data_IF_686934797534
#
_entry.id   IF_686934797534
#
_cell.length_a   1.000
_cell.length_b   1.000
_cell.length_c   1.000
_cell.angle_alpha   90.00
_cell.angle_beta   90.00
_cell.angle_gamma   90.00
#
_symmetry.space_group_name_H-M   'P 1'
#
loop_
_entity.id
_entity.type
_entity.pdbx_description
1 polymer ?
#
# COMPACT_ATOMS: atom_id res chain seq x y z
N UNK A 1 4.36 -52.37 -15.95
CA UNK A 1 4.30 -52.15 -17.48
C UNK A 1 2.84 -51.37 -17.71
N UNK A 2 2.91 -50.19 -17.28
CA UNK A 2 2.91 -48.83 -18.33
C UNK A 2 1.10 -48.49 -18.48
N UNK A 3 1.20 -47.24 -18.51
CA UNK A 3 1.31 -45.58 -18.44
C UNK A 3 -0.06 -45.06 -18.16
N UNK A 4 -0.53 -43.95 -17.34
CA UNK A 4 -1.16 -43.14 -17.53
C UNK A 4 -0.99 -42.40 -18.77
N UNK A 5 -2.30 -41.08 -19.46
CA UNK A 5 -2.16 -40.73 -20.60
C UNK A 5 -1.90 -39.08 -20.13
N UNK A 6 -0.91 -39.20 -21.00
CA UNK A 6 -0.22 -37.74 -20.76
C UNK A 6 -0.72 -36.21 -21.10
N UNK A 7 -0.48 -35.58 -20.08
CA UNK A 7 -0.70 -34.43 -20.04
C UNK A 7 0.09 -33.36 -21.08
N UNK A 8 -0.64 -33.71 -22.35
CA UNK A 8 -0.29 -32.66 -23.58
C UNK A 8 -0.29 -31.19 -23.14
N UNK A 9 1.22 -30.54 -22.96
CA UNK A 9 1.67 -28.69 -22.73
C UNK A 9 2.47 -29.11 -24.62
N UNK A 10 2.04 -27.88 -25.30
CA UNK A 10 3.03 -27.63 -25.97
C UNK A 10 3.17 -25.55 -26.07
N UNK A 11 3.86 -25.55 -24.73
CA UNK A 11 4.96 -24.03 -25.01
C UNK A 11 4.51 -22.31 -25.54
N UNK A 12 5.25 -21.52 -25.07
CA UNK A 12 4.40 -20.26 -24.90
C UNK A 12 4.46 -19.28 -26.13
N UNK A 13 3.57 -18.59 -26.86
CA UNK A 13 4.14 -18.04 -27.60
C UNK A 13 3.43 -16.46 -27.20
N UNK A 14 4.82 -15.64 -26.74
CA UNK A 14 4.49 -13.85 -26.50
C UNK A 14 4.99 -13.54 -28.37
N UNK A 15 4.13 -12.52 -28.50
CA UNK A 15 4.79 -11.00 -28.19
C UNK A 15 3.36 -10.32 -28.16
N UNK A 16 3.12 -9.21 -27.39
CA UNK A 16 2.15 -8.26 -27.31
C UNK A 16 2.72 -7.40 -28.48
N UNK A 17 1.07 -6.73 -29.32
CA UNK A 17 1.36 -5.88 -30.19
C UNK A 17 1.27 -4.80 -30.08
N UNK A 18 2.54 -3.86 -30.72
CA UNK A 18 3.02 -2.56 -30.22
C UNK A 18 1.83 -1.94 -31.30
N UNK A 19 1.14 -1.02 -30.63
CA UNK A 19 0.44 -0.09 -31.82
C UNK A 19 0.34 1.29 -30.94
N UNK A 20 1.70 1.70 -31.12
CA UNK A 20 1.87 3.64 -31.37
C UNK A 20 2.40 3.58 -32.09
N UNK A 21 2.17 5.06 -33.03
CA UNK A 21 3.16 5.57 -34.40
C UNK A 21 3.71 6.45 -33.25
N UNK A 22 5.25 6.37 -33.65
CA UNK A 22 5.81 7.69 -33.41
C UNK A 22 5.66 8.71 -34.33
N UNK A 23 5.35 9.68 -34.25
CA UNK A 23 6.17 10.83 -35.08
C UNK A 23 7.15 11.06 -34.96
N UNK A 24 8.27 11.24 -35.57
CA UNK A 24 9.64 11.22 -36.01
C UNK A 24 10.12 12.87 -35.53
N UNK A 25 11.71 12.95 -34.87
CA UNK A 25 12.47 13.18 -35.14
C UNK A 25 13.47 13.04 -34.30
N UNK A 26 14.50 12.58 -34.65
CA UNK A 26 15.80 13.16 -34.97
C UNK A 26 16.65 13.24 -33.73
N UNK A 27 17.34 12.08 -32.68
CA UNK A 27 19.06 12.23 -32.58
C UNK A 27 19.56 10.66 -32.77
N UNK A 28 20.80 11.33 -33.39
CA UNK A 28 21.45 10.08 -34.14
C UNK A 28 22.75 10.35 -33.02
N UNK A 29 23.08 9.10 -32.24
CA UNK A 29 23.99 8.56 -31.22
C UNK A 29 24.57 7.56 -31.50
N UNK A 30 25.23 6.94 -32.55
CA UNK A 30 26.18 6.05 -31.99
C UNK A 30 27.05 5.80 -31.24
N UNK A 31 26.99 5.11 -30.45
CA UNK A 31 28.07 4.63 -29.44
C UNK A 31 28.65 3.39 -29.55
N UNK A 32 29.98 3.34 -29.80
CA UNK A 32 30.77 2.53 -30.35
C UNK A 32 30.93 1.89 -29.18
N UNK A 33 31.13 0.15 -29.34
CA UNK A 33 31.84 -0.67 -28.33
C UNK A 33 33.47 -0.52 -28.04
N UNK A 34 33.69 -0.21 -26.31
CA UNK A 34 34.69 -0.28 -25.96
C UNK A 34 34.45 -1.54 -24.81
N UNK A 35 35.16 -2.06 -24.94
CA UNK A 35 35.64 -3.13 -23.71
C UNK A 35 37.22 -2.34 -22.98
N UNK A 36 37.23 -2.06 -21.43
CA UNK A 36 37.97 -1.44 -21.05
C UNK A 36 37.78 -1.17 -19.72
N UNK A 37 38.79 -1.13 -18.31
CA UNK A 37 38.61 -0.84 -17.28
C UNK A 37 37.99 0.28 -16.45
N UNK A 38 37.30 0.78 -16.11
CA UNK A 38 37.17 1.59 -14.54
C UNK A 38 36.57 1.71 -13.40
N UNK A 39 37.14 0.55 -12.47
CA UNK A 39 36.09 0.65 -10.98
C UNK A 39 36.73 2.08 -9.89
N UNK A 40 36.23 2.85 -10.44
CA UNK A 40 35.61 3.69 -8.83
C UNK A 40 34.27 4.81 -9.35
N UNK A 41 33.74 4.33 -8.07
CA UNK A 41 32.16 5.76 -7.57
C UNK A 41 31.03 5.16 -7.38
N UNK A 42 31.37 3.80 -7.14
CA UNK A 42 29.17 3.35 -6.19
C UNK A 42 29.57 3.17 -4.73
N UNK A 43 30.95 3.65 -3.89
CA UNK A 43 30.70 3.11 -2.29
C UNK A 43 30.29 4.72 -1.95
N UNK A 44 30.00 5.62 -2.28
CA UNK A 44 29.31 6.67 -1.50
C UNK A 44 28.16 7.01 -1.32
N UNK A 45 27.29 6.65 -2.29
CA UNK A 45 25.66 6.75 -2.50
C UNK A 45 25.64 5.68 -1.80
N UNK A 46 26.15 4.04 -1.74
CA UNK A 46 25.78 3.34 -0.85
C UNK A 46 25.72 3.35 0.84
N UNK A 47 26.83 3.70 1.18
CA UNK A 47 27.31 3.51 2.54
C UNK A 47 26.41 5.01 2.78
N UNK A 48 26.02 6.16 2.52
CA UNK A 48 25.10 6.95 2.80
C UNK A 48 23.50 6.23 3.23
N UNK A 49 22.94 5.19 1.83
CA UNK A 49 22.26 4.41 2.35
C UNK A 49 22.07 3.30 3.48
N UNK A 50 23.24 3.13 3.50
CA UNK A 50 22.93 2.20 4.85
C UNK A 50 23.35 2.74 6.14
N UNK A 51 23.83 3.80 6.07
CA UNK A 51 23.13 4.66 7.30
C UNK A 51 22.18 5.01 7.82
N UNK A 52 20.90 4.58 7.21
CA UNK A 52 19.25 5.20 6.95
C UNK A 52 18.88 4.02 7.89
N UNK A 53 19.15 3.41 8.67
CA UNK A 53 18.63 2.80 9.91
C UNK A 53 19.18 2.41 11.43
N UNK A 54 20.45 2.90 11.18
CA UNK A 54 21.10 2.65 12.13
C UNK A 54 20.81 3.13 14.00
N UNK A 55 20.05 4.76 13.81
CA UNK A 55 20.47 5.35 15.01
C UNK A 55 18.98 5.63 16.55
N UNK A 56 18.09 4.44 15.76
CA UNK A 56 16.76 4.92 16.79
C UNK A 56 16.59 3.40 17.26
N UNK A 57 17.13 2.44 16.85
CA UNK A 57 16.33 1.17 17.26
C UNK A 57 16.76 0.37 18.35
N UNK A 58 17.69 0.70 19.38
CA UNK A 58 18.55 -0.06 20.26
C UNK A 58 17.63 -0.76 21.31
N UNK A 59 16.39 -0.25 21.66
CA UNK A 59 15.77 -0.74 22.90
C UNK A 59 14.79 -1.82 22.46
N UNK A 60 14.58 -1.29 21.50
CA UNK A 60 13.28 -2.50 20.69
C UNK A 60 13.49 -4.02 20.33
N UNK A 61 15.26 -3.91 20.16
CA UNK A 61 15.78 -4.73 19.29
C UNK A 61 15.59 -6.00 20.10
N UNK A 62 15.29 -7.41 19.67
CA UNK A 62 15.72 -9.10 19.92
C UNK A 62 17.45 -8.67 19.74
N UNK A 63 17.99 -9.63 21.02
CA UNK A 63 19.50 -9.94 21.05
C UNK A 63 19.81 -10.45 19.80
N UNK A 64 19.08 -11.47 19.05
CA UNK A 64 19.51 -12.35 17.62
C UNK A 64 19.06 -11.34 16.50
N UNK A 65 18.23 -10.14 16.56
CA UNK A 65 18.69 -8.81 15.94
C UNK A 65 19.56 -7.72 15.48
N UNK A 66 19.86 -7.70 16.74
CA UNK A 66 21.39 -6.75 17.16
C UNK A 66 22.30 -7.59 16.24
N UNK A 67 22.81 -8.95 17.02
CA UNK A 67 23.51 -9.58 16.12
C UNK A 67 23.79 -9.78 14.79
N UNK A 68 22.57 -10.03 14.24
CA UNK A 68 22.03 -9.86 12.99
C UNK A 68 22.16 -8.57 11.86
N UNK A 69 21.94 -7.46 12.54
CA UNK A 69 22.60 -6.02 12.19
C UNK A 69 24.08 -5.80 12.00
N UNK A 70 24.75 -6.08 13.32
CA UNK A 70 26.24 -6.09 13.54
C UNK A 70 27.34 -7.04 12.53
N UNK A 71 26.57 -8.79 12.13
CA UNK A 71 27.62 -9.17 11.31
C UNK A 71 27.44 -8.83 9.60
N UNK A 72 26.02 -8.02 9.44
CA UNK A 72 25.82 -8.09 8.16
C UNK A 72 26.07 -6.47 7.81
N UNK A 73 25.75 -5.18 8.78
CA UNK A 73 26.32 -3.47 8.51
C UNK A 73 27.58 -3.38 8.80
N UNK A 74 28.11 -3.87 9.69
CA UNK A 74 29.47 -3.24 10.81
C UNK A 74 30.32 -4.48 10.31
N UNK A 75 30.12 -5.82 9.91
CA UNK A 75 31.18 -6.83 9.61
C UNK A 75 31.03 -7.03 8.45
N UNK A 76 29.97 -6.44 7.67
CA UNK A 76 29.70 -6.85 6.08
C UNK A 76 29.89 -8.28 5.52
N UNK A 77 29.30 -9.29 6.40
CA UNK A 77 29.68 -10.46 5.79
C UNK A 77 28.55 -11.65 5.01
N UNK A 78 29.08 -12.54 4.36
CA UNK A 78 28.05 -12.85 3.05
C UNK A 78 27.04 -13.45 4.21
N UNK A 79 26.22 -13.80 3.62
CA UNK A 79 25.07 -14.52 3.98
C UNK A 79 25.09 -16.20 4.76
N UNK A 80 26.17 -16.43 3.95
CA UNK A 80 26.42 -18.02 4.26
C UNK A 80 27.18 -18.14 5.65
N UNK A 81 27.88 -17.27 5.68
CA UNK A 81 29.08 -16.98 6.92
C UNK A 81 28.55 -16.40 8.16
N UNK A 82 27.10 -15.21 8.18
CA UNK A 82 26.46 -15.15 8.83
C UNK A 82 25.62 -16.41 9.40
N UNK A 83 25.11 -17.16 8.47
CA UNK A 83 24.28 -18.43 9.24
C UNK A 83 24.91 -19.27 9.83
N UNK A 84 26.40 -19.30 9.61
CA UNK A 84 27.78 -20.33 10.37
C UNK A 84 27.25 -19.62 11.92
N UNK A 85 27.96 -18.22 11.92
CA UNK A 85 28.04 -17.46 12.37
C UNK A 85 27.25 -17.69 14.53
N UNK A 86 25.40 -17.60 13.50
CA UNK A 86 24.58 -17.63 13.83
C UNK A 86 24.66 -18.97 14.94
N UNK A 87 25.20 -20.32 14.25
CA UNK A 87 25.29 -21.90 14.49
C UNK A 87 26.48 -21.80 16.17
N UNK A 88 27.48 -21.26 15.37
CA UNK A 88 29.00 -21.26 16.42
C UNK A 88 28.34 -20.19 17.60
N UNK A 89 28.15 -19.08 17.64
CA UNK A 89 28.15 -18.50 18.79
C UNK A 89 26.54 -18.55 19.53
N UNK A 90 25.36 -18.20 19.24
CA UNK A 90 23.98 -18.43 19.35
C UNK A 90 23.71 -20.11 19.16
N UNK A 91 23.83 -21.29 18.50
CA UNK A 91 23.64 -22.63 18.89
C UNK A 91 22.49 -22.57 18.17
N UNK A 92 22.43 -21.52 17.15
CA UNK A 92 21.07 -21.71 16.48
C UNK A 92 21.37 -21.72 14.91
N UNK A 93 20.59 -23.07 14.15
CA UNK A 93 20.38 -23.01 12.59
C UNK A 93 19.70 -22.25 12.09
N UNK A 94 20.14 -21.18 11.31
CA UNK A 94 18.79 -20.32 10.73
C UNK A 94 19.35 -20.88 9.39
N UNK A 95 18.56 -20.72 8.35
CA UNK A 95 18.60 -20.92 6.72
C UNK A 95 18.65 -19.26 6.42
N UNK A 96 19.65 -19.36 5.31
CA UNK A 96 20.11 -18.07 4.91
C UNK A 96 18.55 -17.15 4.28
N UNK A 97 17.70 -17.90 3.52
CA UNK A 97 16.35 -17.38 3.69
C UNK A 97 15.98 -16.69 4.75
N UNK A 98 16.14 -17.09 5.81
CA UNK A 98 15.32 -16.74 6.99
C UNK A 98 16.10 -15.63 7.30
N UNK A 99 17.48 -15.49 7.51
CA UNK A 99 18.27 -14.79 7.74
C UNK A 99 17.97 -13.14 6.71
N UNK A 100 17.82 -13.60 5.41
CA UNK A 100 17.49 -12.31 4.83
C UNK A 100 16.12 -11.48 4.98
N UNK A 101 15.14 -12.37 4.79
CA UNK A 101 13.60 -12.16 5.39
C UNK A 101 14.12 -11.70 6.76
N UNK A 102 14.29 -11.55 7.90
CA UNK A 102 14.68 -10.98 9.23
C UNK A 102 15.33 -9.34 9.34
N UNK A 103 16.42 -9.75 8.21
CA UNK A 103 16.88 -8.52 8.20
C UNK A 103 15.97 -7.19 7.27
N UNK A 104 15.97 -7.85 6.03
CA UNK A 104 14.52 -7.33 5.02
C UNK A 104 13.62 -6.54 6.22
N UNK A 105 12.82 -7.29 6.75
CA UNK A 105 12.00 -6.65 7.67
C UNK A 105 12.40 -6.00 8.56
N UNK A 106 13.97 -5.96 9.36
CA UNK A 106 14.30 -5.05 10.31
C UNK A 106 15.01 -3.52 10.02
N UNK A 107 15.10 -4.01 8.55
CA UNK A 107 15.03 -2.21 8.12
C UNK A 107 14.28 -1.58 7.06
N UNK A 108 12.91 -2.36 7.25
CA UNK A 108 11.80 -1.52 6.45
C UNK A 108 11.20 -1.10 8.09
N UNK A 109 11.51 -2.18 9.27
CA UNK A 109 11.03 -1.54 10.87
C UNK A 109 11.62 -0.37 11.39
N UNK A 110 12.97 -0.49 10.93
CA UNK A 110 13.96 0.72 11.58
C UNK A 110 14.05 1.45 10.56
N UNK A 111 13.41 1.83 9.19
CA UNK A 111 13.70 3.27 8.43
C UNK A 111 13.25 4.41 8.97
N UNK A 112 14.65 5.15 8.95
CA UNK A 112 14.34 6.37 8.97
C UNK A 112 14.19 7.41 8.02
N UNK A 113 13.42 8.07 8.74
CA UNK A 113 12.81 9.54 7.06
C UNK A 113 14.28 10.06 7.44
N UNK A 114 14.64 10.66 6.49
CA UNK A 114 15.73 11.82 6.68
C UNK A 114 15.20 13.31 6.15
N UNK A 115 15.91 14.32 6.38
CA UNK A 115 15.20 15.71 6.34
C UNK A 115 14.93 15.87 4.78
N UNK A 116 15.93 15.32 3.89
CA UNK A 116 15.68 15.61 2.10
C UNK A 116 14.15 14.53 2.07
N UNK A 117 13.48 13.43 2.08
CA UNK A 117 12.46 12.70 2.52
C UNK A 117 11.10 13.74 2.97
N UNK A 118 11.13 13.77 4.72
CA UNK A 118 10.37 14.53 4.63
C UNK A 118 9.97 15.98 3.76
N UNK A 119 11.48 17.05 3.30
CA UNK A 119 11.03 18.01 2.60
C UNK A 119 10.58 17.85 1.33
N UNK A 120 10.75 16.57 0.64
CA UNK A 120 9.56 16.01 -0.48
C UNK A 120 8.92 15.63 -0.35
N UNK A 121 8.57 15.11 0.82
CA UNK A 121 6.67 14.73 1.28
C UNK A 121 6.06 16.16 1.42
N UNK A 122 6.75 17.30 2.21
CA UNK A 122 5.85 18.06 2.30
C UNK A 122 5.64 19.02 1.21
N UNK A 123 6.52 18.80 -0.01
CA UNK A 123 6.24 19.48 -1.14
C UNK A 123 5.61 18.84 -2.18
N UNK A 124 5.35 17.02 -2.29
CA UNK A 124 4.58 16.35 -2.77
C UNK A 124 3.34 16.85 -1.85
N UNK A 125 3.05 16.81 -0.91
CA UNK A 125 1.51 17.18 0.15
C UNK A 125 1.05 18.41 -0.57
N UNK A 126 1.86 19.98 -0.34
CA UNK A 126 1.17 21.58 -1.03
C UNK A 126 0.97 21.04 -2.12
N UNK A 127 1.68 20.55 -2.93
CA UNK A 127 1.65 20.27 -4.33
C UNK A 127 0.14 19.72 -4.68
N UNK A 128 -0.32 18.60 -4.10
CA UNK A 128 -1.36 17.96 -4.14
C UNK A 128 -2.41 18.75 -3.52
N UNK A 129 -2.31 19.59 -2.29
CA UNK A 129 -3.32 20.56 -1.84
C UNK A 129 -3.77 21.59 -2.87
N UNK A 130 -2.63 21.86 -4.09
CA UNK A 130 -3.32 23.07 -5.03
C UNK A 130 -3.55 22.69 -6.04
N UNK A 131 -3.49 21.25 -6.75
CA UNK A 131 -3.77 20.39 -7.47
C UNK A 131 -4.69 19.20 -7.63
N UNK A 132 -5.17 18.72 -6.47
CA UNK A 132 -5.71 18.02 -6.03
C UNK A 132 -7.26 17.72 -7.43
N UNK A 133 -7.89 19.00 -7.06
CA UNK A 133 -9.02 18.77 -7.90
C UNK A 133 -8.89 19.00 -9.43
N UNK A 134 -7.57 19.26 -9.92
CA UNK A 134 -6.71 19.06 -11.15
C UNK A 134 -6.97 17.48 -11.68
N UNK A 135 -6.11 17.22 -10.46
CA UNK A 135 -6.13 15.39 -10.51
C UNK A 135 -7.33 14.75 -10.90
N UNK A 136 -8.45 15.05 -9.52
CA UNK A 136 -9.72 14.61 -9.56
C UNK A 136 -10.40 14.49 -10.97
N UNK A 137 -10.15 15.69 -11.41
CA UNK A 137 -11.00 16.38 -12.65
C UNK A 137 -10.95 15.41 -14.09
N UNK A 138 -8.90 15.02 -13.98
CA UNK A 138 -8.22 14.79 -14.59
C UNK A 138 -9.04 12.90 -14.65
N UNK A 139 -8.80 12.25 -13.41
CA UNK A 139 -9.47 11.59 -13.18
C UNK A 139 -10.70 10.60 -13.01
N UNK A 140 -11.69 11.62 -13.35
CA UNK A 140 -12.98 11.41 -13.33
C UNK A 140 -13.00 11.96 -14.92
N UNK A 141 -12.62 12.54 -16.23
CA UNK A 141 -12.89 13.06 -16.91
C UNK A 141 -12.38 11.99 -18.07
N UNK A 142 -11.11 11.56 -17.54
CA UNK A 142 -10.51 10.59 -18.26
C UNK A 142 -10.99 8.91 -18.35
N UNK A 143 -11.35 8.82 -17.05
CA UNK A 143 -11.66 7.40 -16.64
C UNK A 143 -12.51 6.76 -17.50
N UNK A 144 -12.72 6.02 -18.18
CA UNK A 144 -13.91 5.21 -19.36
C UNK A 144 -15.28 5.17 -18.25
N UNK A 145 -14.73 5.22 -17.09
CA UNK A 145 -16.25 5.47 -15.43
C UNK A 145 -17.16 5.92 -16.55
N UNK A 146 -16.59 7.51 -17.26
CA UNK A 146 -18.11 8.19 -17.85
C UNK A 146 -18.77 7.87 -19.17
N UNK A 147 -17.84 7.06 -19.62
CA UNK A 147 -17.93 6.47 -20.70
C UNK A 147 -19.24 5.31 -20.76
N UNK A 148 -19.01 4.77 -19.97
CA UNK A 148 -19.96 3.69 -19.10
C UNK A 148 -21.55 4.27 -18.89
N UNK A 149 -21.32 5.58 -18.32
CA UNK A 149 -22.26 6.24 -17.95
C UNK A 149 -23.11 7.45 -18.65
N UNK A 150 -22.52 7.14 -20.52
CA UNK A 150 -22.73 8.05 -21.37
C UNK A 150 -22.37 9.43 -21.00
N UNK A 151 -21.55 9.62 -20.10
CA UNK A 151 -21.34 10.85 -19.68
C UNK A 151 -20.24 11.64 -20.71
N UNK A 152 -20.16 12.18 -21.97
CA UNK A 152 -18.99 12.54 -23.07
C UNK A 152 -18.59 14.21 -22.27
N UNK A 153 -19.44 14.80 -21.15
CA UNK A 153 -18.81 16.25 -20.19
C UNK A 153 -17.47 16.11 -19.76
N UNK A 154 -16.63 16.52 -19.89
CA UNK A 154 -15.60 16.41 -19.56
C UNK A 154 -15.85 17.70 -18.12
N UNK A 155 -15.65 17.30 -16.49
CA UNK A 155 -15.95 18.40 -15.64
C UNK A 155 -14.65 18.75 -14.88
N UNK A 156 -15.03 20.08 -15.01
CA UNK A 156 -14.00 20.88 -14.53
C UNK A 156 -13.44 20.83 -13.49
N UNK A 157 -12.28 21.02 -12.98
CA UNK A 157 -11.62 20.82 -11.16
C UNK A 157 -12.95 21.51 -10.83
N UNK A 158 -13.38 23.00 -10.83
CA UNK A 158 -14.01 23.31 -9.85
C UNK A 158 -15.18 22.92 -9.91
N UNK A 159 -16.06 21.92 -10.58
CA UNK A 159 -17.31 21.36 -10.64
C UNK A 159 -17.11 20.45 -9.37
N UNK A 160 -16.20 19.50 -9.73
CA UNK A 160 -15.54 18.46 -9.12
C UNK A 160 -15.68 18.92 -7.53
N UNK A 161 -14.88 20.48 -7.03
CA UNK A 161 -14.51 20.58 -5.70
C UNK A 161 -15.96 21.01 -5.25
N UNK A 162 -16.72 22.00 -5.81
CA UNK A 162 -17.79 21.94 -5.22
C UNK A 162 -19.02 20.95 -5.15
N UNK A 163 -18.51 19.72 -6.06
CA UNK A 163 -19.89 18.98 -5.89
C UNK A 163 -19.28 17.63 -4.96
N UNK A 164 -18.30 17.67 -4.67
CA UNK A 164 -17.46 17.06 -2.91
C UNK A 164 -17.41 17.77 -1.52
N UNK A 165 -17.65 19.36 -2.31
CA UNK A 165 -18.40 20.27 -0.51
C UNK A 165 -19.62 19.25 -0.06
N UNK A 166 -20.77 19.57 -1.21
CA UNK A 166 -22.00 19.10 -0.74
C UNK A 166 -21.95 17.67 -0.76
N UNK A 167 -21.40 17.33 -0.76
CA UNK A 167 -21.19 15.68 -0.61
C UNK A 167 -20.56 15.45 1.26
N UNK A 168 -19.70 16.19 1.12
CA UNK A 168 -19.06 16.30 2.43
C UNK A 168 -20.14 16.54 4.06
N UNK A 169 -20.46 17.78 2.96
CA UNK A 169 -21.93 18.20 3.82
C UNK A 169 -22.95 17.30 4.25
N UNK A 170 -23.29 16.61 3.27
CA UNK A 170 -24.30 15.83 3.80
C UNK A 170 -23.96 14.41 4.72
N UNK A 171 -21.98 14.51 4.26
CA UNK A 171 -21.77 12.94 5.14
C UNK A 171 -21.72 13.42 6.05
N UNK A 172 -21.55 14.74 7.06
CA UNK A 172 -21.47 15.47 7.90
C UNK A 172 -22.64 15.31 8.63
N UNK A 173 -24.02 15.63 7.85
CA UNK A 173 -25.54 15.47 8.56
C UNK A 173 -25.61 14.17 8.70
N UNK A 174 -25.53 13.19 8.07
CA UNK A 174 -25.55 12.00 8.18
C UNK A 174 -25.03 11.50 9.63
N UNK A 175 -23.80 11.83 9.85
CA UNK A 175 -23.07 11.16 11.27
C UNK A 175 -23.93 11.91 12.21
N UNK A 176 -23.91 12.99 12.28
CA UNK A 176 -24.35 13.82 13.13
C UNK A 176 -26.11 13.16 13.62
N UNK A 177 -26.61 12.74 12.91
CA UNK A 177 -28.30 12.04 12.57
C UNK A 177 -28.00 10.74 13.05
N UNK A 178 -27.09 10.11 13.42
CA UNK A 178 -26.66 8.94 13.83
C UNK A 178 -26.73 8.82 15.34
N UNK A 179 -25.70 9.54 15.63
CA UNK A 179 -25.08 10.15 17.28
C UNK A 179 -26.62 10.98 17.40
N UNK A 180 -27.21 11.93 17.15
CA UNK A 180 -28.17 12.39 17.78
C UNK A 180 -29.38 11.24 17.98
N UNK A 181 -29.77 9.98 17.41
CA UNK A 181 -30.46 9.20 17.22
C UNK A 181 -30.70 8.76 18.80
N UNK A 182 -29.46 8.67 19.72
CA UNK A 182 -29.85 7.89 21.11
C UNK A 182 -30.37 8.96 22.14
N UNK A 183 -30.73 10.31 21.93
CA UNK A 183 -32.04 10.73 23.10
C UNK A 183 -33.25 11.40 22.55
N UNK A 184 -34.08 10.77 23.38
CA UNK A 184 -35.35 11.81 23.37
C UNK A 184 -36.56 11.16 22.17
N UNK A 185 -36.89 10.27 22.90
CA UNK A 185 -38.41 9.85 22.33
C UNK A 185 -39.45 10.49 23.63
N UNK A 186 -39.79 11.37 23.29
CA UNK A 186 -41.50 12.08 24.46
C UNK A 186 -42.04 10.87 24.86
N UNK A 187 -42.20 10.14 25.70
CA UNK A 187 -43.62 9.16 25.84
C UNK A 187 -45.00 10.08 25.69
N UNK A 188 -45.41 9.86 24.68
CA UNK A 188 -46.79 9.81 24.51
C UNK A 188 -47.70 8.98 25.22
N UNK A 189 -47.96 9.03 26.64
CA UNK A 189 -48.86 8.28 27.29
C UNK A 189 -50.12 8.28 26.68
N UNK A 190 -51.03 7.11 26.33
CA UNK A 190 -51.98 6.56 26.10
C UNK A 190 -52.94 6.19 27.15
N UNK A 191 -54.05 6.41 27.73
CA UNK A 191 -55.12 6.31 28.66
C UNK A 191 -55.58 4.89 28.26
N UNK A 192 -54.91 3.81 28.63
CA UNK A 192 -56.05 2.26 28.62
C UNK A 192 -57.37 2.61 29.28
N UNK A 193 -58.68 2.67 28.46
CA UNK A 193 -59.60 2.29 28.94
C UNK A 193 -59.72 0.36 28.76
N UNK A 194 -60.48 0.32 30.08
CA UNK A 194 -61.01 -1.28 29.87
C UNK A 194 -62.39 -1.31 29.65
N UNK A 195 -62.79 -2.84 29.01
CA UNK A 195 -64.09 -3.32 28.86
C UNK A 195 -64.36 -4.68 29.10
N UNK A 196 -64.75 -5.68 30.08
CA UNK A 196 -64.88 -6.64 30.96
C UNK A 196 -66.03 -7.05 30.20
N UNK A 197 -66.10 -8.59 29.50
CA UNK A 197 -67.50 -9.24 29.48
C UNK A 197 -66.21 -10.56 28.57
N UNK A 198 -66.54 -11.71 28.83
CA UNK A 198 -67.51 -12.66 29.70
C UNK A 198 -66.94 -14.58 28.90
N UNK A 199 -67.34 -14.91 29.74
CA UNK A 199 -67.71 -16.64 30.13
C UNK A 199 -67.67 -17.64 28.72
N UNK A 200 -66.87 -18.43 29.05
CA UNK A 200 -67.52 -19.85 27.70
C UNK A 200 -66.36 -20.93 27.78
N UNK A 201 -66.33 -21.65 28.80
CA UNK A 201 -65.71 -22.66 29.07
C UNK A 201 -65.93 -24.08 28.64
N UNK A 202 -65.89 -25.17 27.17
CA UNK A 202 -66.34 -26.38 27.10
C UNK A 202 -65.71 -27.24 26.84
N UNK A 203 -65.20 -28.48 27.55
CA UNK A 203 -64.52 -29.79 26.99
C UNK A 203 -65.19 -30.43 25.99
N UNK A 204 -65.06 -31.45 25.63
CA UNK A 204 -65.37 -32.57 25.10
C UNK A 204 -64.05 -33.71 25.27
N UNK A 205 -63.74 -34.40 25.76
CA UNK A 205 -63.97 -36.34 25.81
C UNK A 205 -63.05 -36.63 24.83
#
# INVERSE_FOLDING_TARGET
>A
MASPPELRQPQPRRPYANIQPSPQSTCNVKRPREDDYQVESVTEFETKRRRRTASVASADLSEDDRFLLQLKEDESLPWKDIAKRFQSDKGKNFNVAALQMRYKRLREKFRVWEEQDVNALKLAHEYWERSKWDIISAKVSYADRMLEYGLNERWPPRHCARKWQEIEAQIAFTRAATTGSLRGTPQVSSPVDGSVHHFGFVPMQ
#
